data_IF_398693631686
#
_entry.id   IF_398693631686
#
_cell.length_a   1.000
_cell.length_b   1.000
_cell.length_c   1.000
_cell.angle_alpha   90.00
_cell.angle_beta   90.00
_cell.angle_gamma   90.00
#
_symmetry.space_group_name_H-M   'P 1'
#
loop_
_entity.id
_entity.type
_entity.pdbx_description
1 polymer ?
#
# COMPACT_ATOMS: atom_id res chain seq x y z
N UNK A 1 32.99 5.82 7.35
CA UNK A 1 31.57 6.29 7.83
C UNK A 1 31.44 7.23 9.38
N UNK A 2 30.68 8.20 9.23
CA UNK A 2 30.46 9.08 10.53
C UNK A 2 29.54 7.82 11.36
N UNK A 3 30.35 7.82 12.20
CA UNK A 3 29.28 6.96 13.16
C UNK A 3 27.30 7.40 13.61
N UNK A 4 27.26 8.64 13.49
CA UNK A 4 26.05 9.22 13.21
C UNK A 4 25.41 8.66 12.71
N UNK A 5 25.88 8.33 11.05
CA UNK A 5 24.81 8.40 9.91
C UNK A 5 24.54 6.89 10.13
N UNK A 6 25.17 5.87 10.65
CA UNK A 6 25.20 4.72 10.66
C UNK A 6 24.07 4.17 11.48
N UNK A 7 23.47 4.97 12.72
CA UNK A 7 22.99 4.66 13.82
C UNK A 7 21.71 5.15 13.12
N UNK A 8 21.43 6.39 12.41
CA UNK A 8 20.12 6.12 12.32
C UNK A 8 19.71 5.98 11.10
N UNK A 9 20.67 5.61 10.57
CA UNK A 9 20.15 4.28 9.44
C UNK A 9 19.36 3.10 10.06
N UNK A 10 20.20 2.53 10.99
CA UNK A 10 19.98 1.53 11.74
C UNK A 10 18.76 1.61 12.75
N UNK A 11 18.21 2.62 12.84
CA UNK A 11 17.21 3.11 13.68
C UNK A 11 16.07 3.48 12.68
N UNK A 12 16.03 3.79 12.03
CA UNK A 12 14.91 3.49 10.53
C UNK A 12 14.74 2.64 10.18
N UNK A 13 15.57 1.45 9.82
CA UNK A 13 15.40 0.67 8.60
C UNK A 13 15.09 -0.65 10.20
N UNK A 14 15.16 -0.70 11.79
CA UNK A 14 13.82 -1.10 12.38
C UNK A 14 12.71 -0.48 12.37
N UNK A 15 12.97 0.70 12.39
CA UNK A 15 11.41 1.29 12.35
C UNK A 15 10.65 0.76 11.29
N UNK A 16 11.28 0.76 10.22
CA UNK A 16 10.67 -0.03 8.70
C UNK A 16 9.85 -1.30 8.89
N UNK A 17 10.95 -2.19 9.27
CA UNK A 17 10.76 -3.60 9.68
C UNK A 17 9.64 -3.63 10.89
N UNK A 18 9.91 -2.79 12.31
CA UNK A 18 8.89 -2.70 12.91
C UNK A 18 7.66 -3.14 12.74
N UNK A 19 7.20 -1.45 11.68
CA UNK A 19 5.99 -1.11 11.25
C UNK A 19 5.16 -2.62 10.19
N UNK A 20 6.29 -2.90 9.28
CA UNK A 20 5.57 -4.20 8.84
C UNK A 20 5.49 -5.19 9.67
N UNK A 21 6.44 -5.29 10.25
CA UNK A 21 5.41 -6.52 11.33
C UNK A 21 4.41 -6.61 12.09
N UNK A 22 3.85 -5.16 12.67
CA UNK A 22 2.65 -4.97 12.63
C UNK A 22 1.63 -5.25 11.88
N UNK A 23 1.62 -4.87 11.02
CA UNK A 23 0.66 -5.18 10.11
C UNK A 23 0.41 -6.36 9.23
N UNK A 24 1.56 -7.19 9.40
CA UNK A 24 1.87 -8.65 9.38
C UNK A 24 1.19 -9.24 10.43
N UNK A 25 1.35 -9.05 11.65
CA UNK A 25 0.95 -9.62 12.85
C UNK A 25 -0.53 -9.90 12.90
N UNK A 26 -1.36 -8.53 12.52
CA UNK A 26 -2.99 -8.51 12.15
C UNK A 26 -2.86 -9.03 10.92
N UNK A 27 -2.70 -9.18 10.09
CA UNK A 27 -3.16 -9.87 8.99
C UNK A 27 -3.10 -11.12 8.75
N UNK A 28 -2.54 -11.84 9.47
CA UNK A 28 -2.18 -13.30 9.46
C UNK A 28 -2.92 -14.00 10.03
N UNK A 29 -3.79 -13.23 11.07
CA UNK A 29 -5.29 -13.45 11.93
C UNK A 29 -6.06 -13.25 10.97
N UNK A 30 -6.62 -12.65 9.96
CA UNK A 30 -6.95 -12.60 8.80
C UNK A 30 -7.14 -13.49 8.20
N UNK A 31 -6.41 -13.76 7.92
CA UNK A 31 -6.29 -15.18 6.53
C UNK A 31 -5.26 -13.82 4.91
N UNK A 32 -5.31 -12.27 5.40
CA UNK A 32 -4.89 -11.84 4.53
C UNK A 32 -3.44 -11.54 4.28
N UNK A 33 -2.90 -12.10 3.06
CA UNK A 33 -1.67 -11.29 2.77
C UNK A 33 -1.28 -9.69 2.65
N UNK A 34 -0.08 -9.22 3.32
CA UNK A 34 -0.10 -7.79 3.00
C UNK A 34 0.10 -6.74 1.35
N UNK A 35 0.39 -7.85 1.03
CA UNK A 35 -0.14 -7.26 -0.63
C UNK A 35 -1.23 -7.07 -1.12
N UNK A 36 -2.27 -8.32 -0.56
CA UNK A 36 -3.70 -8.27 -0.65
C UNK A 36 -4.35 -7.07 -0.18
N UNK A 37 -3.53 -6.96 1.34
CA UNK A 37 -4.47 -5.89 2.12
C UNK A 37 -4.55 -4.06 1.47
N UNK A 38 -3.21 -4.28 0.81
CA UNK A 38 -2.72 -2.76 0.24
C UNK A 38 -3.54 -2.32 -0.90
N UNK A 39 -4.20 -3.65 -1.46
CA UNK A 39 -5.26 -3.67 -2.94
C UNK A 39 -5.99 -3.29 -2.65
N UNK A 40 -6.93 -3.69 -1.00
CA UNK A 40 -8.48 -3.76 -1.00
C UNK A 40 -8.07 -2.18 0.02
N UNK A 41 -6.91 -1.58 0.42
CA UNK A 41 -7.38 0.04 1.26
C UNK A 41 -7.29 0.59 0.02
N UNK A 42 -6.65 0.68 -1.33
CA UNK A 42 -6.70 1.57 -2.56
C UNK A 42 -7.57 1.58 -2.95
N UNK A 43 -8.45 0.38 -2.85
CA UNK A 43 -9.94 0.08 -3.60
C UNK A 43 -10.89 1.08 -2.54
N UNK A 44 -10.92 0.65 -1.37
CA UNK A 44 -11.68 1.01 -0.40
C UNK A 44 -12.14 2.75 0.00
N UNK A 45 -10.35 2.40 0.65
CA UNK A 45 -9.86 4.19 1.38
C UNK A 45 -9.74 4.79 0.88
N UNK A 46 -8.68 4.62 -0.82
CA UNK A 46 -8.31 5.76 -1.64
C UNK A 46 -9.39 6.87 -2.21
N UNK A 47 -10.41 6.15 -2.29
CA UNK A 47 -11.44 6.35 -3.11
C UNK A 47 -11.12 7.07 -4.44
N UNK A 48 -10.35 6.70 -4.91
CA UNK A 48 -9.76 6.57 -6.42
C UNK A 48 -9.89 5.60 -7.25
N UNK A 49 -10.13 6.19 -8.95
CA UNK A 49 -10.50 4.59 -9.49
C UNK A 49 -8.82 4.02 -10.23
N UNK A 50 -8.60 2.96 -9.85
CA UNK A 50 -7.42 2.16 -10.10
C UNK A 50 -7.53 1.20 -11.45
N UNK A 51 -6.55 1.22 -12.37
CA UNK A 51 -6.38 -0.23 -13.14
C UNK A 51 -5.22 -1.17 -12.26
N UNK A 52 -4.89 -2.19 -13.00
CA UNK A 52 -4.14 -2.65 -12.09
C UNK A 52 -2.73 -2.43 -12.49
N UNK A 53 -2.44 -1.34 -13.28
CA UNK A 53 -1.15 -0.79 -13.30
C UNK A 53 -0.98 0.73 -12.49
N UNK A 54 -2.39 1.14 -12.24
CA UNK A 54 -2.02 2.59 -10.79
C UNK A 54 -1.80 1.56 -10.00
N UNK A 55 -2.00 0.69 -9.52
CA UNK A 55 -1.49 -0.31 -8.38
C UNK A 55 -0.40 -0.43 -8.44
N UNK A 56 0.15 -1.29 -9.17
CA UNK A 56 1.61 -1.42 -9.31
C UNK A 56 2.42 -0.09 -9.66
N UNK A 57 2.00 1.02 -10.13
CA UNK A 57 2.80 2.34 -9.64
C UNK A 57 2.79 3.09 -8.25
N UNK A 58 1.64 3.01 -7.60
CA UNK A 58 1.68 3.61 -6.58
C UNK A 58 1.88 3.09 -5.32
N UNK A 59 1.35 1.57 -5.25
CA UNK A 59 1.35 0.72 -4.07
C UNK A 59 2.45 0.17 -4.11
N UNK A 60 4.01 0.39 -5.53
CA UNK A 60 5.22 -0.72 -5.62
C UNK A 60 4.64 -1.93 -5.33
N UNK A 61 3.91 -2.27 -6.47
CA UNK A 61 3.45 -3.83 -5.72
C UNK A 61 4.01 -4.40 -8.14
N UNK A 62 4.43 -5.97 -8.20
CA UNK A 62 4.58 -6.47 -9.17
C UNK A 62 3.51 -6.66 -9.81
N UNK A 63 3.76 -6.62 -11.34
CA UNK A 63 2.37 -7.07 -12.44
C UNK A 63 1.95 -8.62 -11.72
N UNK A 64 2.71 -9.45 -11.91
CA UNK A 64 2.15 -10.75 -11.41
C UNK A 64 1.50 -10.85 -10.10
N UNK A 65 2.09 -10.04 -8.66
CA UNK A 65 1.43 -9.88 -7.55
C UNK A 65 -0.19 -9.54 -7.69
N UNK A 66 0.02 -8.36 -8.48
CA UNK A 66 -1.55 -7.37 -8.41
C UNK A 66 -2.59 -8.22 -9.65
N UNK A 67 -2.24 -9.03 -10.56
CA UNK A 67 -2.86 -9.83 -11.45
C UNK A 67 -3.16 -11.38 -10.29
N UNK A 68 -2.52 -11.67 -9.80
CA UNK A 68 -2.88 -12.98 -9.33
C UNK A 68 -3.49 -12.65 -8.09
N UNK A 69 -3.50 -11.68 -7.42
CA UNK A 69 -4.51 -11.26 -6.05
C UNK A 69 -5.77 -10.69 -7.15
N UNK A 70 -5.79 -9.36 -7.73
CA UNK A 70 -7.13 -9.42 -8.78
C UNK A 70 -7.71 -10.34 -9.55
N UNK A 71 -6.77 -10.93 -10.07
CA UNK A 71 -7.86 -12.61 -10.66
C UNK A 71 -8.43 -13.63 -9.47
N UNK A 72 -7.98 -13.18 -8.31
CA UNK A 72 -8.22 -14.06 -7.44
C UNK A 72 -9.62 -13.31 -6.57
N UNK A 73 -9.59 -12.36 -6.82
CA UNK A 73 -11.12 -11.71 -6.28
C UNK A 73 -11.72 -11.01 -7.35
N UNK A 74 -11.60 -11.65 -8.46
CA UNK A 74 -12.40 -11.56 -9.65
C UNK A 74 -13.45 -12.73 -9.49
N UNK A 75 -12.57 -14.15 -9.51
CA UNK A 75 -13.62 -15.27 -9.28
C UNK A 75 -14.05 -15.58 -7.98
N UNK A 76 -13.90 -14.68 -6.51
CA UNK A 76 -14.39 -14.50 -5.98
C UNK A 76 -16.08 -13.71 -5.96
N UNK A 77 -15.65 -12.76 -7.25
CA UNK A 77 -16.99 -12.01 -7.17
C UNK A 77 -16.85 -10.88 -6.33
N UNK A 78 -15.57 -10.57 -5.95
CA UNK A 78 -15.73 -9.35 -5.06
C UNK A 78 -14.99 -7.96 -5.99
N UNK A 79 -14.67 -7.91 -7.30
CA UNK A 79 -14.32 -7.07 -8.00
C UNK A 79 -14.44 -7.61 -9.74
N UNK A 80 -15.23 -6.45 -10.23
CA UNK A 80 -15.15 -6.27 -11.48
C UNK A 80 -14.19 -5.79 -12.40
N UNK A 81 -13.92 -5.92 -13.75
CA UNK A 81 -12.86 -5.19 -14.68
C UNK A 81 -13.95 -4.52 -15.60
N UNK A 82 -13.67 -3.00 -15.93
CA UNK A 82 -14.71 -2.48 -16.47
C UNK A 82 -13.89 -1.60 -17.50
N UNK A 83 -13.83 -2.29 -18.78
CA UNK A 83 -12.89 -0.56 -19.97
C UNK A 83 -13.38 0.24 -19.63
N UNK A 84 -12.71 1.20 -19.74
CA UNK A 84 -12.52 2.70 -19.83
C UNK A 84 -13.24 2.84 -21.09
N UNK A 85 -15.00 3.51 -21.72
CA UNK A 85 -14.93 4.48 -22.44
C UNK A 85 -13.66 5.30 -23.32
N UNK A 86 -13.64 5.59 -24.58
CA UNK A 86 -12.51 6.09 -25.26
C UNK A 86 -10.73 5.78 -25.23
N UNK A 87 -10.75 4.36 -24.00
CA UNK A 87 -9.57 3.93 -24.24
C UNK A 87 -9.49 2.77 -24.77
N UNK A 88 -8.33 2.35 -25.13
CA UNK A 88 -7.92 1.03 -26.22
C UNK A 88 -8.42 -0.08 -25.52
N UNK A 89 -7.73 -0.06 -24.17
CA UNK A 89 -7.52 -1.73 -23.15
C UNK A 89 -7.51 -0.89 -21.87
N UNK A 90 -7.80 0.14 -21.58
CA UNK A 90 -7.64 0.45 -19.97
C UNK A 90 -8.93 0.04 -19.26
N UNK A 91 -8.81 -1.08 -18.03
CA UNK A 91 -9.46 -1.28 -17.28
C UNK A 91 -9.48 -1.14 -16.45
N UNK A 92 -10.50 -0.53 -15.48
CA UNK A 92 -10.77 -0.32 -13.97
C UNK A 92 -10.94 -1.28 -13.31
N UNK A 93 -10.61 -1.08 -11.94
CA UNK A 93 -11.38 -2.08 -10.63
C UNK A 93 -12.78 -1.77 -10.37
N UNK A 94 -13.24 -2.10 -10.39
CA UNK A 94 -14.59 -2.31 -9.48
C UNK A 94 -15.14 -3.04 -8.31
N UNK A 95 -15.12 -2.45 -7.36
CA UNK A 95 -15.56 -3.20 -6.03
C UNK A 95 -17.13 -3.74 -6.29
N UNK A 96 -17.79 -4.73 -6.41
CA UNK A 96 -18.90 -5.55 -6.03
C UNK A 96 -19.71 -5.19 -4.79
N UNK A 97 -20.68 -5.09 -4.64
CA UNK A 97 -21.48 -5.26 -3.23
C UNK A 97 -21.05 -6.11 -2.55
N UNK A 98 -21.03 -6.84 -3.08
CA UNK A 98 -19.99 -8.20 -2.17
C UNK A 98 -18.71 -7.98 -1.87
N UNK A 99 -18.08 -7.99 -2.74
CA UNK A 99 -16.74 -7.37 -2.35
C UNK A 99 -16.64 -6.33 -1.43
N UNK A 100 -17.35 -5.09 -1.37
CA UNK A 100 -17.56 -4.38 -0.68
C UNK A 100 -17.65 -4.48 1.09
N UNK A 101 -19.03 -5.56 1.10
CA UNK A 101 -19.42 -5.97 2.49
C UNK A 101 -18.29 -6.90 3.01
N UNK A 102 -17.91 -7.66 2.74
CA UNK A 102 -16.49 -8.18 2.81
C UNK A 102 -15.05 -7.36 3.16
N UNK A 103 -14.87 -6.88 2.28
CA UNK A 103 -13.61 -5.38 2.51
C UNK A 103 -13.93 -4.26 3.35
N UNK A 104 -15.05 -4.13 3.94
CA UNK A 104 -15.23 -3.37 4.91
C UNK A 104 -15.50 -3.91 6.41
N UNK A 105 -15.79 -4.84 6.50
CA UNK A 105 -15.59 -6.11 7.65
C UNK A 105 -14.14 -6.08 7.74
N UNK A 106 -13.33 -5.94 6.96
CA UNK A 106 -11.84 -6.46 7.24
C UNK A 106 -10.32 -5.08 7.44
N UNK A 107 -11.13 -4.09 6.40
CA UNK A 107 -10.09 -2.70 5.93
C UNK A 107 -10.69 -1.92 6.48
N UNK A 108 -11.84 -1.50 6.84
CA UNK A 108 -12.26 -0.26 7.57
C UNK A 108 -11.99 -0.54 9.40
N UNK A 109 -12.01 -1.58 10.04
CA UNK A 109 -11.34 -1.28 11.76
C UNK A 109 -9.99 -1.23 11.49
N UNK A 110 -9.40 -1.76 10.36
CA UNK A 110 -7.66 -1.17 10.61
C UNK A 110 -7.49 0.24 10.07
N UNK A 111 -7.80 0.18 9.17
CA UNK A 111 -8.10 1.81 8.65
C UNK A 111 -8.53 2.70 9.99
N UNK A 112 -9.61 3.19 10.29
CA UNK A 112 -10.05 3.31 11.86
C UNK A 112 -8.91 3.35 12.85
N UNK A 113 -8.08 2.58 13.05
CA UNK A 113 -7.26 1.83 14.00
C UNK A 113 -5.86 2.81 13.42
N UNK A 114 -5.87 2.67 12.30
CA UNK A 114 -4.37 3.74 11.81
C UNK A 114 -5.12 5.47 12.10
N UNK A 115 -6.10 5.59 11.63
CA UNK A 115 -6.52 7.09 11.93
C UNK A 115 -6.37 7.27 13.83
N UNK A 116 -6.83 6.35 14.42
CA UNK A 116 -6.49 6.55 15.85
C UNK A 116 -5.32 6.72 16.05
N UNK A 117 -4.35 5.89 15.79
CA UNK A 117 -3.04 5.80 15.80
C UNK A 117 -2.40 7.29 15.64
N UNK A 118 -2.91 7.83 14.41
CA UNK A 118 -1.73 9.23 13.73
C UNK A 118 -2.21 9.68 14.42
N UNK A 119 -3.43 10.18 15.55
CA UNK A 119 -4.44 11.60 15.65
C UNK A 119 -3.69 11.72 16.87
N UNK A 120 -2.83 10.85 17.79
CA UNK A 120 -2.08 10.63 18.55
C UNK A 120 -1.03 11.30 18.42
N UNK A 121 0.20 11.49 17.10
CA UNK A 121 0.88 12.18 16.87
C UNK A 121 0.46 13.64 16.56
N UNK A 122 1.35 14.96 16.93
CA UNK A 122 1.42 16.10 16.83
C UNK A 122 1.01 16.22 15.17
N UNK A 123 0.47 17.23 14.96
CA UNK A 123 -0.16 17.83 12.92
C UNK A 123 1.33 18.04 12.29
N UNK A 124 1.85 18.86 13.27
CA UNK A 124 3.14 19.12 12.35
C UNK A 124 4.23 17.81 12.42
N UNK A 125 4.31 17.00 13.41
CA UNK A 125 5.09 15.70 13.33
C UNK A 125 4.89 15.09 12.19
N UNK A 126 3.85 14.71 11.66
CA UNK A 126 3.13 13.95 10.70
C UNK A 126 3.66 14.72 9.69
N UNK A 127 3.53 15.70 9.19
CA UNK A 127 4.07 16.25 7.82
C UNK A 127 5.30 16.26 7.89
N UNK A 128 6.45 16.19 8.62
CA UNK A 128 7.37 16.48 8.98
C UNK A 128 8.59 15.08 8.55
N UNK A 129 7.46 13.97 9.06
CA UNK A 129 7.80 12.25 8.58
C UNK A 129 7.76 11.93 7.74
N UNK A 130 6.08 12.25 6.69
CA UNK A 130 6.59 12.25 5.37
C UNK A 130 6.73 12.87 4.88
N UNK A 131 7.31 14.20 5.03
CA UNK A 131 7.89 14.76 3.91
C UNK A 131 9.83 14.56 4.01
N UNK A 132 10.01 14.04 4.92
CA UNK A 132 11.38 13.72 5.34
C UNK A 132 11.75 12.07 4.62
N UNK A 133 10.76 11.00 4.88
CA UNK A 133 10.15 9.70 4.48
C UNK A 133 10.40 9.96 2.24
N UNK A 134 10.11 10.93 1.96
CA UNK A 134 9.46 11.28 0.41
C UNK A 134 10.62 11.91 -0.08
N UNK A 135 11.64 12.53 0.67
CA UNK A 135 12.92 13.07 0.41
C UNK A 135 13.91 11.50 0.63
N UNK A 136 14.05 10.89 1.84
CA UNK A 136 15.08 9.99 1.77
C UNK A 136 14.66 8.81 0.15
N UNK A 137 13.09 7.98 0.06
CA UNK A 137 12.92 7.61 -0.79
C UNK A 137 13.43 7.90 -2.20
N UNK A 138 13.72 9.12 -2.40
CA UNK A 138 14.08 10.07 -3.69
C UNK A 138 15.78 9.98 -3.94
N UNK A 139 16.24 10.14 -2.96
CA UNK A 139 17.55 9.79 -2.93
C UNK A 139 18.42 8.48 -2.93
N UNK A 140 17.45 7.44 -2.13
CA UNK A 140 17.74 6.05 -2.10
C UNK A 140 17.64 5.39 -3.94
N UNK A 141 16.61 6.40 -4.35
CA UNK A 141 16.31 5.72 -5.60
C UNK A 141 17.47 6.28 -6.64
N UNK A 142 17.95 7.52 -6.61
CA UNK A 142 19.20 7.69 -7.35
C UNK A 142 20.32 7.34 -6.93
N UNK A 143 20.34 7.15 -5.63
CA UNK A 143 21.64 5.94 -5.28
C UNK A 143 21.93 4.64 -6.00
N UNK A 144 20.55 4.40 -5.72
CA UNK A 144 20.82 3.30 -5.72
C UNK A 144 20.34 2.68 -7.85
N UNK A 145 20.32 3.67 -8.32
CA UNK A 145 20.17 3.63 -9.81
C UNK A 145 21.51 4.11 -9.95
N UNK A 146 22.29 4.63 -9.52
CA UNK A 146 23.59 4.83 -10.14
C UNK A 146 24.55 3.47 -9.86
N UNK A 147 24.16 2.28 -9.27
CA UNK A 147 24.87 0.99 -9.23
C UNK A 147 24.28 0.47 -10.26
N UNK A 148 23.77 0.63 -10.97
CA UNK A 148 23.10 -0.55 -12.05
C UNK A 148 23.76 -0.51 -13.16
N UNK A 149 24.82 0.55 -14.01
CA UNK A 149 24.99 1.12 -14.72
C UNK A 149 26.46 0.23 -15.15
#
# INVERSE_FOLDING_TARGET
MNYNRKEQLQAMNRQIKELSGVYRSVLSRLGLSENEFWIWYALLIMEEEYSQQDLCDEWSLSKQTVNTIITGMVKKGYVELRVVPGTRNRKIICVTEAGRSYGEQIIIPIAEAEQRAIEKVPMRERWICSAVLNKYIGFLKEELDYGTT
#
